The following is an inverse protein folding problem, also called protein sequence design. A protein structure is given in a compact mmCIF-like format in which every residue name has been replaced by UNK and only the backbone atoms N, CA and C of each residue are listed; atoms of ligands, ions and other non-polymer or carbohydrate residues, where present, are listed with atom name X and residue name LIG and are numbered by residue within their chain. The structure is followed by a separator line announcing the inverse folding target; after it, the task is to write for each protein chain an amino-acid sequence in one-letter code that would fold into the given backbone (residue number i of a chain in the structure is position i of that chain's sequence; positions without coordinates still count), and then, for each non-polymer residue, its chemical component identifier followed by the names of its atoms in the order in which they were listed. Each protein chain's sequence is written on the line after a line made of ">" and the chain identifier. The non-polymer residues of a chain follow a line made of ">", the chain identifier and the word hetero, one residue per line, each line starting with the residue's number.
data_IF_595673492889
#
_entry.id   IF_595673492889
#
_cell.length_a   1.000
_cell.length_b   1.000
_cell.length_c   1.000
_cell.angle_alpha   90.00
_cell.angle_beta   90.00
_cell.angle_gamma   90.00
#
_symmetry.space_group_name_H-M   'P 1'
#
loop_
_entity.id
_entity.type
_entity.pdbx_description
1 polymer ?
#
# COMPACT_ATOMS: atom_id res chain seq x y z
N UNK A 1 7.76 3.64 29.14
CA UNK A 1 7.65 2.40 27.77
C UNK A 1 7.08 3.33 26.41
N UNK A 2 8.09 3.70 25.66
CA UNK A 2 7.59 3.88 24.63
C UNK A 2 6.92 2.92 23.83
N UNK A 3 5.73 2.88 23.59
CA UNK A 3 5.66 1.73 22.64
C UNK A 3 6.08 1.64 21.20
N UNK A 4 6.94 0.62 21.00
CA UNK A 4 7.66 0.74 19.70
C UNK A 4 6.66 0.95 18.77
N UNK A 5 7.16 2.02 17.59
CA UNK A 5 6.05 2.45 16.95
C UNK A 5 6.57 1.41 15.89
N UNK A 6 6.06 0.56 15.43
CA UNK A 6 5.80 -0.53 14.09
C UNK A 6 4.71 0.44 13.44
N UNK A 7 5.59 1.23 12.88
CA UNK A 7 5.08 1.72 11.56
C UNK A 7 4.42 0.48 10.54
N UNK A 8 3.53 0.48 9.87
CA UNK A 8 3.14 -0.61 9.57
C UNK A 8 3.90 -0.71 7.68
N UNK A 9 5.21 -1.42 7.51
CA UNK A 9 5.93 -1.48 6.55
C UNK A 9 5.64 -2.04 5.43
N UNK A 10 5.13 -1.59 4.57
CA UNK A 10 5.12 -2.22 3.22
C UNK A 10 6.54 -1.84 2.57
N UNK A 11 6.60 -3.14 1.10
CA UNK A 11 8.32 -3.17 1.05
C UNK A 11 8.09 -2.49 -0.79
N UNK A 12 8.03 -1.45 -1.52
CA UNK A 12 7.89 -1.17 -2.71
C UNK A 12 9.43 -1.43 -3.87
N UNK A 13 9.10 -1.77 -4.53
CA UNK A 13 10.42 -2.29 -5.46
C UNK A 13 10.41 -0.70 -6.70
N UNK A 14 11.87 -0.22 -6.50
CA UNK A 14 12.05 1.05 -6.96
C UNK A 14 13.20 0.61 -8.15
N UNK A 15 12.97 1.34 -9.14
CA UNK A 15 14.07 1.79 -10.00
C UNK A 15 15.22 2.82 -9.60
N UNK A 16 16.25 3.06 -10.52
CA UNK A 16 16.94 4.16 -10.54
C UNK A 16 16.79 5.57 -10.30
N UNK A 17 15.89 5.93 -10.28
CA UNK A 17 15.10 7.36 -10.40
C UNK A 17 13.98 7.17 -9.39
N UNK A 18 13.90 6.47 -8.69
CA UNK A 18 13.15 6.07 -7.33
C UNK A 18 11.65 6.16 -7.93
N UNK A 19 11.31 5.27 -9.02
CA UNK A 19 9.57 5.25 -9.25
C UNK A 19 9.50 3.52 -8.97
N UNK A 20 8.07 3.57 -8.66
CA UNK A 20 7.80 2.11 -8.25
C UNK A 20 7.82 1.34 -9.86
N UNK A 21 7.78 0.01 -9.22
CA UNK A 21 8.49 -0.86 -10.66
C UNK A 21 7.17 -1.73 -10.15
N UNK A 22 5.90 -1.44 -11.06
CA UNK A 22 4.84 -2.61 -11.05
C UNK A 22 4.77 -3.36 -12.14
N UNK A 23 3.55 -4.57 -12.58
CA UNK A 23 4.07 -4.90 -13.73
C UNK A 23 3.86 -4.44 -14.70
N UNK A 24 4.19 -5.30 -15.94
CA UNK A 24 4.36 -4.65 -17.40
C UNK A 24 2.86 -4.13 -17.69
N UNK A 25 2.90 -2.72 -18.40
CA UNK A 25 1.57 -2.60 -18.99
C UNK A 25 0.03 -2.13 -17.82
N UNK A 26 0.86 -2.00 -16.44
CA UNK A 26 -0.17 -1.43 -15.22
C UNK A 26 0.49 -0.14 -14.99
N UNK A 27 -0.44 0.34 -14.02
CA UNK A 27 -0.23 1.61 -13.77
C UNK A 27 -0.06 1.42 -12.55
N UNK A 28 -0.40 0.28 -11.74
CA UNK A 28 -0.23 -0.19 -10.35
C UNK A 28 1.18 -0.01 -9.34
N UNK A 29 0.72 0.26 -8.04
CA UNK A 29 1.88 0.62 -7.69
C UNK A 29 1.68 -0.50 -6.56
N UNK A 30 2.61 -1.80 -6.55
CA UNK A 30 2.30 -3.17 -5.63
C UNK A 30 3.42 -2.34 -4.22
N UNK A 31 2.73 -2.97 -2.95
CA UNK A 31 3.60 -2.73 -2.01
C UNK A 31 3.14 -4.12 -1.21
N UNK A 32 4.46 -4.95 -1.18
CA UNK A 32 4.58 -6.35 -0.67
C UNK A 32 4.98 -6.21 1.51
N UNK A 33 4.33 -7.05 1.69
CA UNK A 33 4.87 -7.21 3.04
C UNK A 33 5.89 -7.73 3.42
N UNK A 34 6.95 -7.86 2.58
CA UNK A 34 8.60 -8.15 2.73
C UNK A 34 9.06 -7.91 1.70
N UNK A 35 10.21 -7.66 2.57
CA UNK A 35 11.27 -7.56 1.01
C UNK A 35 12.00 -8.89 0.05
N UNK A 36 11.61 -9.83 1.11
CA UNK A 36 11.88 -11.34 -0.59
C UNK A 36 10.52 -11.88 -1.08
N UNK A 37 9.36 -10.85 -0.63
CA UNK A 37 8.04 -10.89 -1.65
C UNK A 37 8.29 -9.86 -2.53
N UNK A 38 8.70 -9.08 -2.32
CA UNK A 38 9.13 -8.05 -4.10
C UNK A 38 10.14 -8.19 -4.41
N UNK A 39 11.25 -8.71 -4.10
CA UNK A 39 12.25 -9.18 -5.00
C UNK A 39 11.69 -10.73 -5.56
N UNK A 40 10.89 -11.76 -5.36
CA UNK A 40 10.54 -12.59 -6.11
C UNK A 40 9.03 -11.92 -6.73
N UNK A 41 8.68 -10.96 -6.69
CA UNK A 41 7.62 -10.22 -7.77
C UNK A 41 8.52 -9.64 -8.71
N UNK A 42 9.82 -9.23 -8.59
CA UNK A 42 10.73 -8.70 -9.98
C UNK A 42 11.05 -9.84 -10.37
N UNK A 43 11.08 -10.99 -10.05
CA UNK A 43 11.39 -11.98 -10.94
C UNK A 43 10.12 -12.88 -11.63
N UNK A 44 9.39 -12.67 -11.07
CA UNK A 44 7.93 -13.16 -12.18
C UNK A 44 7.60 -12.08 -13.31
N UNK A 45 7.46 -10.47 -12.79
CA UNK A 45 7.23 -9.65 -14.00
C UNK A 45 8.67 -9.20 -15.19
N UNK A 46 9.18 -10.26 -14.78
CA UNK A 46 10.66 -9.89 -15.96
C UNK A 46 11.03 -8.47 -15.53
N UNK A 47 11.24 -7.95 -14.54
CA UNK A 47 11.87 -6.76 -14.20
C UNK A 47 13.16 -6.70 -13.53
N UNK A 48 13.78 -8.07 -13.30
CA UNK A 48 14.94 -7.99 -11.81
C UNK A 48 15.74 -7.16 -12.06
N UNK A 49 16.43 -7.26 -13.32
CA UNK A 49 17.52 -6.05 -13.96
C UNK A 49 16.80 -4.19 -13.83
N UNK A 50 15.92 -4.41 -13.48
CA UNK A 50 15.30 -2.52 -13.45
C UNK A 50 15.47 -2.23 -11.62
N UNK A 51 15.36 -3.42 -10.55
CA UNK A 51 14.99 -2.96 -9.29
C UNK A 51 16.54 -2.28 -8.86
N UNK A 52 16.50 -0.95 -8.68
CA UNK A 52 17.81 -0.36 -8.23
C UNK A 52 17.63 -0.98 -6.51
N UNK A 53 16.60 -0.51 -5.99
CA UNK A 53 16.39 -0.71 -4.28
C UNK A 53 15.26 -1.48 -3.71
N UNK A 54 14.72 -2.07 -2.42
CA UNK A 54 13.68 -2.50 -2.18
C UNK A 54 13.56 -1.61 -0.86
N UNK A 55 12.78 -0.59 -1.07
CA UNK A 55 12.55 0.61 -0.39
C UNK A 55 11.31 0.34 0.43
N UNK A 56 11.49 0.47 2.11
CA UNK A 56 10.21 0.55 3.09
C UNK A 56 9.51 1.62 2.85
N UNK A 57 8.16 1.67 3.02
CA UNK A 57 6.62 2.39 2.91
C UNK A 57 6.27 2.34 3.99
N UNK A 58 6.04 3.69 4.53
CA UNK A 58 5.72 3.49 5.97
C UNK A 58 4.35 4.06 5.90
N UNK A 59 3.01 3.76 6.63
CA UNK A 59 1.50 4.13 6.27
C UNK A 59 1.56 5.20 6.06
N UNK A 60 2.30 6.45 6.77
CA UNK A 60 1.83 7.46 6.53
C UNK A 60 2.15 8.06 4.82
N UNK A 61 3.42 7.22 4.13
CA UNK A 61 3.57 7.87 2.71
C UNK A 61 2.41 6.88 1.79
N UNK A 62 1.58 5.74 2.38
CA UNK A 62 0.40 5.08 1.82
C UNK A 62 -0.85 6.04 1.78
N UNK A 63 -0.87 6.69 2.68
CA UNK A 63 -1.90 7.72 3.23
C UNK A 63 -1.92 8.86 2.67
N UNK A 64 -0.30 9.43 2.51
CA UNK A 64 -0.31 10.91 1.13
C UNK A 64 -1.17 10.27 -0.23
N UNK A 65 -0.16 9.10 -0.46
CA UNK A 65 -1.07 8.65 -1.89
C UNK A 65 -2.28 8.04 -1.89
N UNK A 66 -3.18 7.63 -0.90
CA UNK A 66 -4.68 7.68 -0.68
C UNK A 66 -5.33 9.19 -1.04
N UNK A 67 -4.96 10.12 -0.29
CA UNK A 67 -5.38 11.25 -0.28
C UNK A 67 -5.01 12.56 -1.00
N UNK A 68 -3.73 12.65 -1.34
CA UNK A 68 -3.20 14.00 -2.36
C UNK A 68 -2.67 13.41 -3.68
N UNK A 69 -2.78 11.90 -4.10
CA UNK A 69 -2.04 10.99 -5.38
C UNK A 69 -3.28 11.00 -6.35
N UNK A 70 -2.72 10.43 -7.66
CA UNK A 70 -3.64 9.50 -8.56
C UNK A 70 -3.76 8.08 -8.30
N UNK A 71 -2.12 7.79 -7.85
CA UNK A 71 -1.81 6.41 -7.40
C UNK A 71 -2.79 5.94 -6.55
N UNK A 72 -3.06 4.71 -6.91
CA UNK A 72 -3.25 3.55 -5.82
C UNK A 72 -2.14 2.49 -5.52
N UNK A 73 -2.14 2.65 -4.56
CA UNK A 73 -1.34 0.76 -3.75
C UNK A 73 -2.10 -0.02 -3.97
N UNK A 74 -1.06 -1.24 -4.30
CA UNK A 74 -2.17 -2.68 -4.52
C UNK A 74 -1.07 -3.60 -3.05
N UNK A 75 -2.24 -3.54 -2.47
CA UNK A 75 -1.45 -4.28 -1.06
C UNK A 75 -1.43 -5.91 -1.27
N UNK A 76 -0.60 -6.90 -1.08
CA UNK A 76 -1.17 -8.02 -0.67
C UNK A 76 -2.02 -8.76 0.45
N UNK A 77 -2.29 -9.80 0.66
CA UNK A 77 -3.14 -10.10 1.63
C UNK A 77 -2.87 -9.61 3.29
N UNK A 78 -1.50 -9.60 3.42
CA UNK A 78 -0.63 -8.99 5.00
C UNK A 78 -0.35 -8.27 4.83
N UNK A 79 -0.20 -7.22 3.73
CA UNK A 79 -0.27 -5.88 3.63
C UNK A 79 -1.91 -5.21 4.11
N UNK A 80 -2.44 -5.68 3.40
CA UNK A 80 -3.69 -5.10 3.51
C UNK A 80 -4.24 -5.20 4.73
N UNK A 81 -4.48 -6.28 5.85
CA UNK A 81 -4.09 -6.98 6.88
C UNK A 81 -3.91 -5.75 7.81
N UNK A 82 -2.67 -5.20 7.91
CA UNK A 82 -1.67 -4.56 8.34
C UNK A 82 -2.22 -3.05 8.02
N UNK A 83 -2.48 -2.90 6.89
CA UNK A 83 -3.01 -1.71 7.03
C UNK A 83 -4.22 -1.04 7.31
N UNK A 84 -5.08 -2.28 7.38
CA UNK A 84 -6.45 -1.68 7.71
C UNK A 84 -6.68 -2.00 9.30
N UNK A 85 -5.82 -2.64 9.57
CA UNK A 85 -5.52 -2.79 11.77
C UNK A 85 -4.86 -1.24 11.96
N UNK A 86 -3.75 -0.60 11.68
CA UNK A 86 -3.73 0.46 11.63
C UNK A 86 -4.32 1.59 11.07
N UNK A 87 -5.16 1.85 10.30
CA UNK A 87 -5.80 2.48 9.91
C UNK A 87 -7.00 2.83 11.42
N UNK A 88 -7.32 1.72 11.85
CA UNK A 88 -8.17 1.99 12.98
C UNK A 88 -7.33 2.28 14.33
N UNK A 89 -6.45 1.56 14.22
CA UNK A 89 -5.77 2.26 15.33
C UNK A 89 -5.04 3.76 15.32
N UNK A 90 -5.15 4.45 14.39
CA UNK A 90 -5.81 5.89 14.09
C UNK A 90 -6.62 6.65 14.15
N UNK A 91 -8.06 5.50 14.71
CA UNK A 91 -8.97 6.38 14.49
C UNK A 91 -9.72 6.69 13.39
N UNK A 92 -9.10 6.25 12.11
CA UNK A 92 -9.96 6.03 11.21
C UNK A 92 -11.15 5.11 10.53
N UNK A 93 -12.11 5.10 10.10
CA UNK A 93 -12.91 4.27 9.97
C UNK A 93 -12.66 3.77 8.36
N UNK A 94 -12.04 2.38 8.46
CA UNK A 94 -11.63 1.74 6.85
C UNK A 94 -12.98 0.63 6.84
N UNK A 95 -13.92 0.63 5.53
CA UNK A 95 -14.74 -0.20 5.58
C UNK A 95 -14.93 -1.70 6.41
N UNK A 96 -15.98 -1.75 6.72
CA UNK A 96 -16.50 -3.04 7.68
C UNK A 96 -16.21 -4.25 7.42
N UNK A 97 -16.55 -4.18 5.98
CA UNK A 97 -17.02 -5.17 5.48
C UNK A 97 -15.94 -5.55 4.14
N UNK A 98 -14.53 -4.86 4.22
CA UNK A 98 -13.35 -4.99 3.40
C UNK A 98 -12.40 -5.93 4.26
N UNK A 99 -12.37 -5.67 5.60
CA UNK A 99 -11.99 -6.75 6.53
C UNK A 99 -12.08 -8.38 6.47
N UNK A 100 -13.67 -8.40 6.20
CA UNK A 100 -14.10 -9.90 5.72
C UNK A 100 -13.41 -10.15 4.31
N UNK A 101 -13.56 -9.66 3.40
CA UNK A 101 -12.90 -9.73 1.78
C UNK A 101 -11.46 -10.04 2.34
N UNK A 102 -10.43 -9.79 3.27
CA UNK A 102 -9.18 -9.29 2.94
C UNK A 102 -8.73 -11.39 3.48
N UNK A 103 -7.89 -12.29 2.77
CA UNK A 103 -7.48 -13.39 2.79
C UNK A 103 -5.88 -12.87 2.92
N UNK A 104 -5.43 -13.80 4.26
CA UNK A 104 -4.13 -13.06 4.79
C UNK A 104 -2.88 -13.59 4.21
N UNK A 105 -3.35 -14.80 3.48
CA UNK A 105 -2.48 -15.69 2.49
C UNK A 105 -2.77 -15.29 0.93
N UNK A 106 -2.90 -14.54 0.36
CA UNK A 106 -3.00 -13.66 -0.47
C UNK A 106 -2.07 -13.37 -1.06
N UNK A 107 -1.23 -13.68 -2.05
CA UNK A 107 0.19 -13.28 -2.24
C UNK A 107 0.15 -11.72 -3.61
N UNK A 108 -0.73 -12.11 -4.14
CA UNK A 108 -0.81 -10.91 -5.16
C UNK A 108 -1.26 -9.63 -4.79
N UNK A 109 -0.91 -8.56 -5.30
CA UNK A 109 -1.11 -7.28 -4.76
C UNK A 109 -2.46 -6.68 -5.39
N UNK A 110 -3.47 -7.70 -4.83
CA UNK A 110 -4.99 -7.11 -5.77
C UNK A 110 -5.93 -6.49 -4.69
N UNK A 111 -5.41 -5.60 -3.30
CA UNK A 111 -5.92 -4.77 -2.11
C UNK A 111 -5.87 -3.48 -2.49
N UNK A 112 -6.93 -2.77 -3.19
CA UNK A 112 -6.73 -1.18 -3.37
C UNK A 112 -6.57 -0.65 -2.05
N UNK A 113 -5.30 0.21 -1.69
CA UNK A 113 -5.62 0.94 -0.50
C UNK A 113 -6.50 2.14 0.07
N UNK A 114 -7.25 2.74 -1.76
CA UNK A 114 -8.21 3.35 -1.55
C UNK A 114 -9.02 2.44 -1.28
N UNK A 115 -9.79 1.44 -1.86
CA UNK A 115 -11.30 0.74 -1.26
C UNK A 115 -11.05 0.77 0.14
N UNK A 116 -9.83 -0.10 0.45
CA UNK A 116 -9.91 0.16 2.08
C UNK A 116 -10.34 1.01 2.93
N UNK A 117 -10.24 2.28 2.31
CA UNK A 117 -10.44 3.37 3.17
C UNK A 117 -11.79 4.13 2.29
N UNK A 118 -12.38 3.54 1.41
CA UNK A 118 -13.64 4.03 0.95
C UNK A 118 -14.54 4.22 2.02
N UNK A 119 -14.78 3.53 3.36
CA UNK A 119 -15.72 3.67 4.14
C UNK A 119 -15.34 4.90 5.27
N UNK A 120 -14.23 5.59 5.09
CA UNK A 120 -13.77 6.66 5.78
C UNK A 120 -14.85 7.38 5.11
N UNK A 121 -16.22 8.13 5.80
CA UNK A 121 -16.69 9.58 6.16
C UNK A 121 -15.77 9.97 5.66
N UNK A 122 -14.80 10.83 4.34
CA UNK A 122 -14.12 11.49 4.11
C UNK A 122 -14.94 13.00 4.30
N UNK A 123 -15.30 12.91 5.73
CA UNK A 123 -16.14 14.21 6.69
C UNK A 123 -15.61 15.50 5.75
N UNK A 124 -16.33 16.20 4.83
CA UNK A 124 -16.65 17.24 4.62
C UNK A 124 -15.81 18.37 4.81
N UNK A 125 -14.38 17.96 5.25
CA UNK A 125 -13.08 18.76 5.15
C UNK A 125 -11.65 18.39 4.70
N UNK A 126 -11.87 17.77 3.61
CA UNK A 126 -11.05 18.35 2.81
C UNK A 126 -11.39 19.01 1.25
N UNK A 127 -11.43 20.30 1.68
CA UNK A 127 -11.23 21.11 0.47
C UNK A 127 -10.10 20.12 -0.56
N UNK A 128 -11.13 19.29 -1.27
CA UNK A 128 -10.52 19.66 -2.65
C UNK A 128 -10.94 20.87 -3.28
N UNK A 129 -10.19 21.91 -3.48
CA UNK A 129 -10.22 23.18 -3.42
C UNK A 129 -9.81 23.06 -5.31
N UNK A 130 -10.78 22.13 -6.35
CA UNK A 130 -10.55 22.91 -7.62
C UNK A 130 -10.17 24.08 -7.39
N UNK A 131 -9.10 24.66 -8.74
CA UNK A 131 -8.81 23.93 -9.70
C UNK A 131 -7.12 23.20 -9.87
#
# INVERSE_FOLDING_TARGET
>A
MERAYNPVIGYVMVDSRYHIIGPPGTSIDPVFHCERSALDAAVRYGRSDKVHKISEQFLEGIFNVVVWDEGDMMLDGRCAQRFFKACKKRGLKPDKNFAKRINPYEKDNKYSSRKILADIELNRLILLSEP
#
